data_IF_634689928007
#
_entry.id   IF_634689928007
#
_cell.length_a   1.000
_cell.length_b   1.000
_cell.length_c   1.000
_cell.angle_alpha   90.00
_cell.angle_beta   90.00
_cell.angle_gamma   90.00
#
_symmetry.space_group_name_H-M   'P 1'
#
loop_
_entity.id
_entity.type
_entity.pdbx_description
1 polymer ?
#
# COMPACT_ATOMS: atom_id res chain seq x y z
N UNK A 1 24.15 -18.01 9.95
CA UNK A 1 22.44 -17.83 10.75
C UNK A 1 22.90 -16.11 10.64
N UNK A 2 24.10 -15.18 11.17
CA UNK A 2 24.10 -14.51 11.24
C UNK A 2 23.49 -13.02 10.62
N UNK A 3 23.62 -13.39 8.93
CA UNK A 3 22.70 -12.60 7.66
C UNK A 3 21.70 -12.71 7.99
N UNK A 4 20.31 -13.28 8.27
CA UNK A 4 19.15 -13.06 8.42
C UNK A 4 19.05 -12.44 9.66
N UNK A 5 19.16 -12.53 10.68
CA UNK A 5 18.80 -11.25 11.96
C UNK A 5 19.33 -9.91 11.36
N UNK A 6 20.59 -9.70 11.16
CA UNK A 6 20.91 -8.20 10.07
C UNK A 6 19.73 -7.89 9.58
N UNK A 7 19.60 -8.37 8.82
CA UNK A 7 18.70 -8.39 7.23
C UNK A 7 17.16 -7.89 8.28
N UNK A 8 16.80 -8.52 8.98
CA UNK A 8 15.70 -8.84 9.77
C UNK A 8 15.00 -7.25 10.91
N UNK A 9 16.30 -7.28 11.37
CA UNK A 9 16.70 -5.96 12.02
C UNK A 9 17.23 -4.37 11.13
N UNK A 10 17.52 -4.88 9.95
CA UNK A 10 17.08 -3.58 9.07
C UNK A 10 16.10 -2.95 8.55
N UNK A 11 15.17 -4.19 8.32
CA UNK A 11 13.87 -4.17 8.08
C UNK A 11 12.75 -3.46 8.49
N UNK A 12 12.87 -3.99 10.04
CA UNK A 12 12.33 -3.48 11.23
C UNK A 12 12.78 -1.76 11.50
N UNK A 13 13.74 -1.62 11.20
CA UNK A 13 14.19 0.02 11.15
C UNK A 13 13.95 0.79 10.48
N UNK A 14 13.55 0.42 9.11
CA UNK A 14 12.62 0.63 8.09
C UNK A 14 11.42 1.50 7.81
N UNK A 15 10.42 0.12 8.40
CA UNK A 15 9.58 0.26 9.08
C UNK A 15 9.03 1.19 10.06
N UNK A 16 10.03 1.53 10.92
CA UNK A 16 9.75 2.13 12.19
C UNK A 16 9.92 3.76 11.44
N UNK A 17 10.71 4.16 10.56
CA UNK A 17 10.89 5.49 10.00
C UNK A 17 9.57 5.59 8.77
N UNK A 18 9.30 4.93 8.35
CA UNK A 18 8.57 5.04 7.07
C UNK A 18 6.86 5.37 8.21
N UNK A 19 6.34 4.81 9.24
CA UNK A 19 5.58 4.88 10.25
C UNK A 19 5.62 6.42 10.60
N UNK A 20 6.52 6.50 11.24
CA UNK A 20 6.74 8.00 11.80
C UNK A 20 6.63 9.00 10.64
N UNK A 21 7.12 9.04 9.20
CA UNK A 21 7.03 9.23 8.35
C UNK A 21 5.06 9.82 7.79
N UNK A 22 4.82 8.30 8.05
CA UNK A 22 3.29 8.24 7.55
C UNK A 22 2.61 9.55 8.75
N UNK A 23 2.75 8.83 10.21
CA UNK A 23 2.02 9.50 10.83
C UNK A 23 2.05 11.01 11.28
N UNK A 24 3.51 11.79 10.81
CA UNK A 24 3.53 12.89 10.82
C UNK A 24 4.68 13.27 9.99
N UNK A 25 4.39 14.05 8.68
CA UNK A 25 5.39 14.44 8.12
C UNK A 25 6.09 15.68 8.38
N UNK A 26 7.40 15.42 7.55
CA UNK A 26 8.09 16.67 7.72
C UNK A 26 9.29 16.72 8.76
N UNK A 27 9.47 15.21 9.32
CA UNK A 27 10.24 15.13 10.30
C UNK A 27 11.93 15.55 9.71
N UNK A 28 12.65 15.67 10.90
CA UNK A 28 14.04 15.86 10.65
C UNK A 28 14.29 14.33 11.23
N UNK A 29 15.80 14.73 10.85
CA UNK A 29 16.77 12.87 11.20
C UNK A 29 16.66 13.07 12.49
N UNK A 30 17.05 14.43 13.44
CA UNK A 30 17.18 14.34 14.78
C UNK A 30 15.21 14.06 15.70
N UNK A 31 14.41 14.25 14.83
CA UNK A 31 13.25 13.91 15.48
C UNK A 31 12.81 12.68 15.40
N UNK A 32 13.19 11.87 14.26
CA UNK A 32 12.73 10.41 13.83
C UNK A 32 13.65 10.06 14.65
N UNK A 33 15.18 10.08 14.93
CA UNK A 33 16.00 9.77 16.31
C UNK A 33 15.60 9.40 17.45
N UNK A 34 14.46 10.44 18.09
CA UNK A 34 13.97 10.51 19.03
C UNK A 34 12.58 10.12 19.09
N UNK A 35 11.49 9.94 18.18
CA UNK A 35 10.47 8.85 17.99
C UNK A 35 10.88 7.43 18.13
N UNK A 36 11.73 7.39 16.91
CA UNK A 36 12.46 5.36 16.69
C UNK A 36 12.83 4.80 17.81
N UNK A 37 13.45 5.82 18.56
CA UNK A 37 14.37 5.48 20.04
C UNK A 37 15.98 4.87 19.02
N UNK A 38 16.02 5.03 17.67
CA UNK A 38 17.40 4.79 16.90
C UNK A 38 18.69 5.76 16.98
N UNK A 39 19.54 5.10 17.06
CA UNK A 39 20.77 5.85 17.22
C UNK A 39 20.63 7.14 15.75
N UNK A 40 21.32 8.22 16.05
CA UNK A 40 21.10 9.17 14.80
C UNK A 40 22.38 8.53 13.13
N UNK A 41 23.12 7.81 14.01
CA UNK A 41 23.76 7.37 12.59
C UNK A 41 23.01 6.03 12.02
N UNK A 42 22.32 4.94 12.58
CA UNK A 42 21.31 4.40 12.11
C UNK A 42 20.15 4.96 10.99
N UNK A 43 19.78 6.10 11.67
CA UNK A 43 18.78 7.20 11.29
C UNK A 43 19.32 7.80 9.58
N UNK A 44 20.59 8.52 9.77
CA UNK A 44 21.44 8.90 9.29
C UNK A 44 21.49 7.95 7.51
N UNK A 45 22.27 6.52 7.85
CA UNK A 45 22.13 5.71 6.98
C UNK A 45 21.17 4.81 6.28
N UNK A 46 20.05 5.03 7.07
CA UNK A 46 18.48 4.28 6.74
C UNK A 46 17.68 5.08 5.84
N UNK A 47 17.93 6.88 6.05
CA UNK A 47 17.02 7.97 5.38
C UNK A 47 18.00 8.44 4.30
N UNK A 48 19.20 7.82 4.39
CA UNK A 48 20.07 7.78 3.00
C UNK A 48 19.66 6.63 1.86
N UNK A 49 19.60 5.90 2.11
CA UNK A 49 18.92 4.43 0.83
C UNK A 49 17.71 4.98 1.02
N UNK A 50 16.66 5.65 1.83
CA UNK A 50 15.03 5.54 1.69
C UNK A 50 15.17 6.79 0.98
N UNK A 51 16.07 7.87 0.67
CA UNK A 51 16.00 8.88 -0.51
C UNK A 51 16.33 8.43 -1.64
N UNK A 52 17.60 7.24 -1.71
CA UNK A 52 18.30 6.89 -3.24
C UNK A 52 17.08 6.40 -3.51
N UNK A 53 16.09 5.94 -3.10
CA UNK A 53 15.26 4.41 -3.59
C UNK A 53 13.84 5.26 -3.97
N UNK A 54 14.24 7.16 -3.39
CA UNK A 54 12.95 7.79 -3.99
C UNK A 54 11.80 7.36 -2.92
N UNK A 55 11.54 6.78 -1.68
CA UNK A 55 10.50 6.06 -0.99
C UNK A 55 10.42 7.20 -0.18
N UNK A 56 11.20 8.30 0.17
CA UNK A 56 11.39 9.20 1.03
C UNK A 56 12.02 10.39 0.48
N UNK A 57 11.59 11.62 0.45
CA UNK A 57 11.88 12.91 -0.21
C UNK A 57 12.39 14.45 1.04
N UNK A 58 12.70 15.09 0.70
CA UNK A 58 12.78 16.22 1.56
C UNK A 58 11.90 17.01 1.04
N UNK A 59 10.84 17.26 1.87
CA UNK A 59 9.94 18.44 2.10
C UNK A 59 10.94 19.69 2.42
N UNK A 60 10.66 20.85 1.80
CA UNK A 60 11.47 22.47 1.94
C UNK A 60 11.93 22.35 3.65
N UNK A 61 12.50 23.53 3.55
CA UNK A 61 12.81 24.14 4.81
C UNK A 61 11.61 24.46 6.25
N UNK A 62 11.09 23.45 7.01
CA UNK A 62 10.25 23.93 7.92
C UNK A 62 11.69 25.14 8.73
N UNK A 63 10.41 26.36 8.91
CA UNK A 63 10.97 27.38 9.97
C UNK A 63 11.56 26.71 11.39
N UNK A 64 12.38 26.17 12.05
CA UNK A 64 12.83 25.94 13.08
C UNK A 64 12.64 27.43 13.96
N UNK A 65 11.77 26.82 15.34
CA UNK A 65 11.55 28.09 16.19
C UNK A 65 12.96 28.44 17.28
N UNK A 66 14.11 28.12 16.50
CA UNK A 66 15.13 28.39 16.81
C UNK A 66 16.42 28.27 15.89
N UNK A 67 16.12 29.48 14.98
CA UNK A 67 17.09 29.91 14.16
C UNK A 67 17.81 29.39 13.48
N UNK A 68 17.64 27.88 13.27
CA UNK A 68 18.68 26.80 11.71
C UNK A 68 17.08 26.22 10.58
N UNK A 69 16.99 26.35 9.82
CA UNK A 69 15.89 26.19 9.06
C UNK A 69 16.67 24.15 8.84
N UNK A 70 15.40 23.31 8.88
CA UNK A 70 16.09 22.32 9.09
C UNK A 70 15.06 21.56 8.24
N UNK A 71 16.06 21.02 6.87
CA UNK A 71 14.72 20.07 6.09
C UNK A 71 14.01 18.74 6.43
N UNK A 72 12.76 19.02 6.28
CA UNK A 72 12.33 17.84 6.74
C UNK A 72 11.76 16.82 6.11
N UNK A 73 11.30 15.84 6.50
CA UNK A 73 11.24 14.02 5.64
C UNK A 73 10.22 14.11 5.44
N UNK A 74 9.70 13.18 4.41
CA UNK A 74 8.01 13.38 3.79
C UNK A 74 8.43 11.80 3.19
N UNK A 75 7.10 10.95 2.81
CA UNK A 75 7.01 10.22 2.01
C UNK A 75 6.78 10.72 0.63
N UNK A 76 7.52 10.26 -0.46
CA UNK A 76 7.63 10.37 -1.50
C UNK A 76 6.06 10.05 -1.87
N UNK A 77 4.96 10.82 -2.54
CA UNK A 77 3.69 10.34 -3.28
C UNK A 77 3.71 9.65 -4.02
N UNK A 78 4.46 10.20 -4.88
CA UNK A 78 4.59 9.66 -6.37
C UNK A 78 5.87 8.06 -6.45
N UNK A 79 6.00 7.52 -5.40
CA UNK A 79 6.91 6.57 -5.11
C UNK A 79 5.94 5.48 -5.72
N UNK A 80 4.64 5.19 -5.69
CA UNK A 80 4.04 4.06 -5.74
C UNK A 80 2.59 4.62 -5.55
N UNK A 81 1.60 3.75 -5.95
CA UNK A 81 0.38 3.34 -5.62
C UNK A 81 -0.18 2.12 -4.47
N UNK A 82 -0.99 2.47 -3.67
CA UNK A 82 -1.94 0.99 -3.49
C UNK A 82 -3.68 1.58 -3.22
N UNK A 83 -3.72 -0.12 -4.20
CA UNK A 83 -5.45 0.17 -4.10
C UNK A 83 -5.73 -0.62 -3.17
N UNK A 84 -7.34 -0.23 -3.16
CA UNK A 84 -7.69 -1.23 -1.36
C UNK A 84 -8.99 -1.37 -1.83
N UNK A 85 -9.95 -2.39 -2.12
CA UNK A 85 -10.88 -2.77 -1.97
C UNK A 85 -11.94 -2.84 -0.87
N UNK A 86 -12.76 -2.25 -0.34
CA UNK A 86 -13.59 -2.69 0.65
C UNK A 86 -14.94 -3.28 -0.40
N UNK A 87 -14.77 -4.61 0.49
CA UNK A 87 -15.94 -5.60 -0.27
C UNK A 87 -17.27 -5.85 0.51
N UNK A 88 -18.15 -5.82 0.19
CA UNK A 88 -19.47 -6.17 1.03
C UNK A 88 -20.02 -7.03 0.64
N UNK A 89 -21.20 -7.37 0.58
CA UNK A 89 -22.15 -8.89 -0.24
C UNK A 89 -22.10 -8.82 -1.78
N UNK A 90 -22.75 -7.69 -1.78
CA UNK A 90 -23.13 -7.28 -3.65
C UNK A 90 -22.30 -5.97 -3.68
N UNK A 91 -22.07 -5.40 -3.70
CA UNK A 91 -21.39 -4.00 -3.59
C UNK A 91 -19.60 -3.77 -2.81
N UNK A 92 -18.95 -3.48 -3.89
CA UNK A 92 -17.52 -3.65 -3.60
C UNK A 92 -17.19 -1.78 -3.75
N UNK A 93 -16.29 -1.04 -3.50
CA UNK A 93 -15.69 0.30 -3.09
C UNK A 93 -14.30 -0.02 -3.83
N UNK A 94 -13.36 0.72 -4.93
CA UNK A 94 -12.04 0.22 -4.69
C UNK A 94 -11.19 1.87 -4.56
N UNK A 95 -10.47 2.27 -3.87
CA UNK A 95 -9.68 3.41 -3.66
C UNK A 95 -8.26 3.05 -4.11
N UNK A 96 -8.05 4.20 -4.52
CA UNK A 96 -6.30 3.92 -5.01
C UNK A 96 -5.66 5.34 -4.43
N UNK A 97 -4.73 4.71 -3.23
CA UNK A 97 -4.26 5.99 -2.65
C UNK A 97 -2.49 5.96 -3.11
N UNK A 98 -2.12 7.28 -3.01
CA UNK A 98 -0.96 7.58 -2.95
C UNK A 98 0.15 6.78 -1.55
N UNK A 99 1.14 7.13 -1.94
CA UNK A 99 1.86 6.91 -1.32
C UNK A 99 2.20 7.63 0.52
N UNK A 100 1.54 8.54 0.02
CA UNK A 100 1.20 10.05 1.45
C UNK A 100 -0.12 9.40 1.91
N UNK A 101 -0.73 8.14 1.42
CA UNK A 101 -2.36 7.82 1.60
C UNK A 101 -3.68 8.96 2.10
N UNK A 102 -3.05 9.70 0.63
CA UNK A 102 -4.67 10.85 0.02
C UNK A 102 -4.88 9.77 -1.01
N UNK A 103 -6.12 9.66 -1.22
CA UNK A 103 -7.27 8.99 -2.17
C UNK A 103 -7.12 10.04 -2.99
N UNK A 104 -6.24 9.27 -4.52
CA UNK A 104 -6.38 10.22 -5.89
C UNK A 104 -7.42 9.77 -6.46
N UNK A 105 -8.13 8.43 -6.67
CA UNK A 105 -9.04 7.61 -6.90
C UNK A 105 -10.10 7.17 -6.32
N UNK A 106 -11.54 7.05 -6.59
CA UNK A 106 -12.35 6.27 -5.85
C UNK A 106 -13.33 6.11 -6.84
N UNK A 107 -13.50 4.62 -6.84
CA UNK A 107 -14.67 4.15 -7.62
C UNK A 107 -16.07 3.27 -6.77
N UNK A 108 -17.31 3.22 -7.35
CA UNK A 108 -18.25 1.77 -6.56
C UNK A 108 -18.38 1.02 -7.87
N UNK A 109 -17.62 0.06 -7.41
CA UNK A 109 -18.14 -1.73 -8.58
C UNK A 109 -19.34 -1.57 -8.95
N UNK A 110 -19.49 -2.15 -9.92
CA UNK A 110 -21.32 -2.70 -10.27
C UNK A 110 -21.12 -4.01 -9.39
N UNK A 111 -22.66 -4.26 -9.29
CA UNK A 111 -22.89 -5.04 -8.42
C UNK A 111 -22.54 -6.25 -8.78
N UNK A 112 -22.05 -7.34 -7.79
CA UNK A 112 -21.33 -8.57 -8.40
C UNK A 112 -22.25 -9.77 -8.01
N UNK A 113 -23.51 -9.42 -6.96
CA UNK A 113 -24.19 -10.92 -6.93
C UNK A 113 -23.66 -11.54 -5.91
N UNK A 114 -22.51 -11.98 -5.60
CA UNK A 114 -21.39 -12.29 -4.93
C UNK A 114 -20.74 -13.48 -5.92
N UNK A 115 -20.79 -13.51 -7.66
CA UNK A 115 -19.55 -13.98 -7.94
C UNK A 115 -18.29 -13.09 -7.67
N UNK A 116 -17.56 -14.50 -7.84
CA UNK A 116 -16.25 -13.86 -7.54
C UNK A 116 -15.13 -13.43 -9.48
N UNK A 117 -15.98 -14.05 -10.05
CA UNK A 117 -15.67 -13.80 -11.61
C UNK A 117 -15.65 -12.08 -12.09
N UNK A 118 -17.17 -11.98 -11.43
CA UNK A 118 -17.38 -10.76 -12.19
C UNK A 118 -17.00 -9.24 -10.80
N UNK A 119 -16.73 -9.61 -9.93
CA UNK A 119 -15.86 -9.11 -8.91
C UNK A 119 -14.41 -8.79 -9.42
N UNK A 120 -13.85 -9.92 -9.45
CA UNK A 120 -12.44 -9.54 -10.07
C UNK A 120 -12.27 -8.97 -11.45
N UNK A 121 -13.15 -8.72 -12.36
CA UNK A 121 -13.52 -8.15 -13.57
C UNK A 121 -13.27 -6.94 -13.08
N UNK A 122 -14.28 -6.45 -12.60
CA UNK A 122 -14.91 -4.85 -12.17
C UNK A 122 -13.43 -4.65 -11.31
N UNK A 123 -13.01 -5.34 -10.07
CA UNK A 123 -11.48 -4.69 -10.10
C UNK A 123 -10.55 -4.20 -10.70
N UNK A 124 -10.56 -5.16 -11.74
CA UNK A 124 -9.38 -4.96 -12.69
C UNK A 124 -9.66 -3.68 -13.52
N UNK A 125 -10.94 -3.96 -13.95
CA UNK A 125 -11.06 -2.28 -15.13
C UNK A 125 -11.18 -1.31 -14.32
N UNK A 126 -11.66 -1.15 -12.89
CA UNK A 126 -11.50 -0.09 -12.29
C UNK A 126 -9.82 0.15 -11.85
N UNK A 127 -9.07 -0.77 -11.52
CA UNK A 127 -7.52 -0.58 -11.96
C UNK A 127 -7.28 0.25 -12.71
N UNK A 128 -7.58 -0.05 -14.14
CA UNK A 128 -6.83 0.23 -15.03
C UNK A 128 -7.75 1.40 -15.08
N UNK A 129 -8.94 1.74 -15.19
CA UNK A 129 -9.64 3.06 -15.21
C UNK A 129 -8.64 4.39 -14.39
N UNK A 130 -8.74 3.96 -12.86
CA UNK A 130 -7.74 4.48 -12.10
C UNK A 130 -6.60 5.40 -12.23
N UNK A 131 -5.45 4.22 -12.24
CA UNK A 131 -4.04 4.53 -13.53
C UNK A 131 -4.16 5.12 -14.42
N UNK A 132 -5.35 4.90 -15.26
CA UNK A 132 -5.29 5.73 -16.62
C UNK A 132 -5.45 7.34 -16.61
N UNK A 133 -6.80 7.71 -15.58
CA UNK A 133 -6.98 8.99 -15.11
C UNK A 133 -5.55 9.55 -14.32
N UNK A 134 -5.01 9.12 -13.67
CA UNK A 134 -3.84 9.14 -13.29
C UNK A 134 -2.27 9.46 -13.79
N UNK A 135 -2.40 9.56 -15.28
CA UNK A 135 -1.65 9.36 -16.51
C UNK A 135 -0.49 7.64 -16.11
N UNK A 136 -0.71 7.29 -14.80
CA UNK A 136 0.28 6.37 -14.21
C UNK A 136 0.66 5.21 -14.97
N UNK A 137 1.50 4.72 -15.32
CA UNK A 137 1.73 2.93 -15.66
C UNK A 137 1.28 2.00 -14.41
N UNK A 138 0.71 0.98 -14.67
CA UNK A 138 0.47 -0.01 -13.69
C UNK A 138 1.46 -0.68 -12.95
N UNK A 139 2.68 -0.62 -13.58
CA UNK A 139 4.00 -0.47 -12.62
C UNK A 139 4.31 0.70 -11.24
N UNK A 140 4.02 1.20 -11.08
CA UNK A 140 4.03 1.81 -9.78
C UNK A 140 2.76 1.03 -8.60
N UNK A 141 1.92 0.06 -9.18
CA UNK A 141 1.26 -0.26 -8.03
C UNK A 141 2.40 -1.00 -6.80
N UNK A 142 2.13 -0.70 -5.53
CA UNK A 142 2.78 -1.58 -4.70
C UNK A 142 2.05 -3.06 -3.72
N UNK A 143 0.79 -2.41 -3.90
CA UNK A 143 0.08 -3.67 -3.40
C UNK A 143 -1.30 -3.40 -3.39
N UNK A 144 -2.42 -4.46 -3.29
CA UNK A 144 -3.69 -4.49 -3.53
C UNK A 144 -3.83 -4.94 -1.74
N UNK A 145 -4.64 -4.36 -1.40
CA UNK A 145 -5.54 -4.69 0.24
C UNK A 145 -6.99 -4.70 -0.68
N UNK A 146 -7.50 -6.12 0.07
CA UNK A 146 -8.94 -6.77 0.76
C UNK A 146 -9.48 -6.49 1.76
N UNK A 147 -10.50 -5.36 1.82
CA UNK A 147 -10.96 -5.18 2.75
C UNK A 147 -12.51 -5.79 3.10
N UNK A 148 -12.92 -6.91 3.60
CA UNK A 148 -14.22 -7.96 3.73
C UNK A 148 -14.84 -7.12 4.67
N UNK A 149 -16.10 -6.65 4.72
CA UNK A 149 -17.20 -6.36 5.33
C UNK A 149 -17.78 -7.95 6.79
N UNK A 150 -18.03 -7.68 7.66
CA UNK A 150 -18.55 -9.02 8.50
C UNK A 150 -19.21 -9.31 8.14
N UNK A 151 -20.38 -9.45 7.36
CA UNK A 151 -21.23 -9.85 6.69
C UNK A 151 -20.75 -10.56 5.22
N UNK A 152 -19.51 -10.44 5.44
CA UNK A 152 -18.81 -11.34 3.96
C UNK A 152 -18.57 -12.28 4.22
N UNK A 153 -19.01 -13.99 3.68
CA UNK A 153 -18.25 -15.08 4.15
C UNK A 153 -17.51 -15.07 2.59
N UNK A 154 -15.63 -15.13 3.08
CA UNK A 154 -14.86 -15.11 1.59
C UNK A 154 -15.02 -16.50 1.34
N UNK A 155 -15.66 -17.61 1.55
CA UNK A 155 -15.69 -18.59 0.75
C UNK A 155 -16.62 -18.35 -0.48
N UNK A 156 -17.28 -17.09 -0.87
CA UNK A 156 -18.23 -17.11 -2.01
C UNK A 156 -17.25 -16.30 -2.94
N UNK A 157 -16.42 -15.82 -2.64
CA UNK A 157 -15.19 -15.38 -3.95
C UNK A 157 -14.29 -16.05 -4.05
N UNK A 158 -14.64 -16.53 -4.67
CA UNK A 158 -14.18 -18.01 -5.85
C UNK A 158 -14.34 -17.74 -7.04
N UNK A 159 -13.07 -17.37 -8.22
CA UNK A 159 -12.68 -16.96 -9.80
C UNK A 159 -12.79 -18.45 -10.01
N UNK A 160 -13.56 -18.78 -10.65
CA UNK A 160 -13.16 -20.07 -12.11
C UNK A 160 -12.42 -19.93 -12.54
N UNK A 161 -11.53 -20.46 -13.07
CA UNK A 161 -10.56 -20.53 -13.95
C UNK A 161 -10.27 -21.75 -14.74
N UNK A 162 -10.47 -21.66 -15.84
CA UNK A 162 -10.52 -22.73 -17.17
C UNK A 162 -9.56 -22.33 -18.08
N UNK A 163 -8.41 -23.50 -17.59
CA UNK A 163 -7.08 -23.46 -19.24
C UNK A 163 -7.48 -25.02 -20.23
N UNK A 164 -8.71 -24.48 -20.75
CA UNK A 164 -9.07 -25.59 -22.21
C UNK A 164 -9.41 -27.04 -21.38
N UNK A 165 -8.94 -27.40 -20.51
CA UNK A 165 -9.77 -29.37 -20.43
C UNK A 165 -9.96 -29.24 -18.79
N UNK A 166 -9.55 -28.69 -18.02
CA UNK A 166 -9.65 -28.44 -16.31
C UNK A 166 -10.32 -26.90 -15.63
N UNK A 167 -11.49 -27.21 -15.54
CA UNK A 167 -11.81 -25.95 -14.38
C UNK A 167 -11.23 -26.05 -13.23
N UNK A 168 -10.58 -24.83 -12.78
CA UNK A 168 -10.13 -25.05 -11.33
C UNK A 168 -10.47 -23.85 -10.68
N UNK A 169 -10.88 -23.58 -9.08
CA UNK A 169 -11.37 -22.38 -8.67
C UNK A 169 -10.18 -22.27 -7.73
N UNK A 170 -10.09 -20.57 -7.74
CA UNK A 170 -9.14 -20.20 -6.96
C UNK A 170 -9.58 -18.86 -6.06
N UNK A 171 -9.03 -18.55 -5.30
CA UNK A 171 -9.18 -17.08 -4.50
C UNK A 171 -9.33 -15.95 -5.48
N UNK A 172 -10.22 -15.35 -5.09
CA UNK A 172 -9.76 -13.67 -5.43
C UNK A 172 -8.52 -13.20 -5.32
N UNK A 173 -7.83 -13.10 -4.32
CA UNK A 173 -5.82 -13.22 -3.62
C UNK A 173 -5.52 -13.69 -4.35
N UNK A 174 -5.49 -14.93 -4.86
CA UNK A 174 -4.86 -15.99 -5.99
C UNK A 174 -4.62 -14.86 -7.27
N UNK A 175 -6.26 -14.86 -7.84
CA UNK A 175 -6.38 -14.56 -9.28
C UNK A 175 -5.69 -13.14 -9.42
N UNK A 176 -6.01 -12.35 -8.32
CA UNK A 176 -5.45 -10.81 -8.40
C UNK A 176 -3.58 -11.00 -8.27
N UNK A 177 -3.32 -11.81 -7.49
CA UNK A 177 -1.86 -11.64 -7.39
C UNK A 177 -1.41 -12.50 -8.71
N UNK A 178 -1.62 -13.29 -9.55
CA UNK A 178 -1.50 -14.14 -10.43
C UNK A 178 -1.63 -13.06 -11.75
N UNK A 179 -2.54 -11.71 -11.92
CA UNK A 179 -2.59 -10.48 -12.91
C UNK A 179 -1.83 -9.80 -12.42
N UNK A 180 -1.33 -9.10 -11.30
CA UNK A 180 -1.03 -7.93 -11.63
C UNK A 180 0.40 -7.61 -10.03
N UNK A 181 0.87 -9.37 -10.30
CA UNK A 181 2.26 -9.98 -9.56
C UNK A 181 2.46 -9.13 -8.41
N UNK A 182 1.34 -8.12 -7.75
CA UNK A 182 1.93 -7.35 -6.88
C UNK A 182 1.22 -8.14 -5.02
N UNK A 183 1.77 -7.78 -4.02
CA UNK A 183 1.54 -8.46 -2.63
C UNK A 183 0.38 -8.20 -2.76
N UNK A 184 -0.97 -9.22 -2.15
CA UNK A 184 -2.25 -8.78 -1.97
C UNK A 184 -2.53 -9.40 -0.54
N UNK A 185 -2.88 -8.35 0.45
CA UNK A 185 -3.09 -8.26 1.77
C UNK A 185 -4.87 -8.38 2.10
N UNK A 186 -4.77 -8.92 3.00
CA UNK A 186 -6.25 -9.51 3.66
C UNK A 186 -6.27 -9.10 4.76
N UNK A 187 -7.74 -8.00 5.26
CA UNK A 187 -8.18 -7.93 6.40
C UNK A 187 -9.94 -7.75 6.49
N UNK A 188 -10.15 -7.99 7.69
CA UNK A 188 -11.48 -8.24 7.91
C UNK A 188 -12.18 -7.47 8.75
N UNK A 189 -12.90 -6.39 8.81
CA UNK A 189 -13.35 -5.34 9.36
C UNK A 189 -14.23 -6.22 10.82
N UNK A 190 -13.85 -5.69 11.63
CA UNK A 190 -15.03 -6.41 12.92
C UNK A 190 -15.34 -5.50 13.35
N UNK A 191 -16.81 -5.18 13.50
CA UNK A 191 -17.51 -4.03 13.66
C UNK A 191 -17.40 -4.61 15.40
N UNK A 192 -16.22 -3.65 16.39
CA UNK A 192 -17.40 -4.19 17.56
C UNK A 192 -18.47 -3.40 18.29
#
# INVERSE_FOLDING_TARGET
MKKSSLRTVKEKNRRLILRALLTEGGLSRIELAKQTGLSPSTITALVGELLAEGVVQESGLRAATAGRSRAGLTICPDYGRVVVVDIGRSHAVLYLYDMALQCVFRTVLPDHGGDGNELLTSISDAIFQGFSMEELHAGKMKSIGLLFQDDTEISEFRVMYSTGYTAATISLREALFTQFKVPIVEEYSRVY
#
